data_IF_931871813612
#
_entry.id   IF_931871813612
#
_cell.length_a   1.000
_cell.length_b   1.000
_cell.length_c   1.000
_cell.angle_alpha   90.00
_cell.angle_beta   90.00
_cell.angle_gamma   90.00
#
_symmetry.space_group_name_H-M   'P 1'
#
loop_
_entity.id
_entity.type
_entity.pdbx_description
1 polymer ?
#
# COMPACT_ATOMS: atom_id res chain seq x y z
N UNK A 1 49.14 -5.71 60.93
CA UNK A 1 49.21 -6.03 59.18
C UNK A 1 47.83 -5.10 58.96
N UNK A 2 48.09 -4.20 58.59
CA UNK A 2 47.65 -3.60 57.19
C UNK A 2 46.63 -3.63 56.76
N UNK A 3 45.81 -2.70 55.98
CA UNK A 3 45.63 -1.21 56.03
C UNK A 3 44.72 -1.46 54.94
N UNK A 4 43.56 -0.09 55.54
CA UNK A 4 42.46 0.40 54.54
C UNK A 4 42.42 -0.34 52.92
N UNK A 5 41.32 -0.32 52.50
CA UNK A 5 40.84 -0.44 51.09
C UNK A 5 40.21 0.96 50.81
N UNK A 6 40.56 1.93 50.37
CA UNK A 6 39.52 2.56 49.43
C UNK A 6 40.07 2.82 47.91
N UNK A 7 40.07 1.84 47.11
CA UNK A 7 40.08 1.83 45.36
C UNK A 7 38.55 2.13 44.95
N UNK A 8 38.02 2.43 45.51
CA UNK A 8 36.70 3.17 44.68
C UNK A 8 36.56 4.49 44.38
N UNK A 9 37.42 5.48 44.49
CA UNK A 9 37.49 7.13 44.41
C UNK A 9 38.51 7.75 43.51
N UNK A 10 38.11 6.99 42.24
CA UNK A 10 39.06 7.34 41.04
C UNK A 10 38.67 7.33 39.73
N UNK A 11 37.16 7.69 39.32
CA UNK A 11 36.48 7.21 38.08
C UNK A 11 35.60 8.30 37.43
N UNK A 12 36.13 9.13 38.48
CA UNK A 12 35.29 10.68 38.08
C UNK A 12 35.66 11.69 37.84
N UNK A 13 37.25 12.23 37.49
CA UNK A 13 37.58 13.69 37.54
C UNK A 13 38.39 14.04 36.12
N UNK A 14 37.63 13.92 35.42
CA UNK A 14 38.01 14.62 33.50
C UNK A 14 37.06 15.60 33.47
N UNK A 15 36.77 16.41 34.10
CA UNK A 15 35.40 17.72 34.08
C UNK A 15 36.33 19.23 34.19
N UNK A 16 37.70 19.28 33.59
CA UNK A 16 38.74 20.51 33.42
C UNK A 16 38.66 20.80 32.04
N UNK A 17 37.79 22.01 31.48
CA UNK A 17 38.31 22.44 29.98
C UNK A 17 39.12 23.92 30.32
N UNK A 18 40.33 23.74 29.96
CA UNK A 18 41.19 24.64 29.26
C UNK A 18 41.20 24.91 27.75
N UNK A 19 40.48 23.88 27.30
CA UNK A 19 40.01 23.90 26.00
C UNK A 19 39.09 23.05 25.57
N UNK A 20 37.75 23.15 25.03
CA UNK A 20 36.86 22.31 24.61
C UNK A 20 37.35 21.88 23.63
N UNK A 21 37.16 20.62 23.13
CA UNK A 21 37.70 19.65 22.28
C UNK A 21 36.69 19.59 21.55
N UNK A 22 36.93 19.51 19.40
CA UNK A 22 35.94 19.91 18.65
C UNK A 22 34.76 18.56 19.09
N UNK A 23 33.71 19.14 18.97
CA UNK A 23 32.47 18.24 19.13
C UNK A 23 32.00 17.50 17.69
N UNK A 24 33.21 16.50 17.27
CA UNK A 24 32.82 15.95 15.53
C UNK A 24 31.82 14.61 16.23
N UNK A 25 31.54 13.88 17.39
CA UNK A 25 30.33 13.35 17.38
C UNK A 25 29.41 13.72 16.89
N UNK A 26 29.11 14.83 17.76
CA UNK A 26 27.55 15.19 17.88
C UNK A 26 26.96 15.79 16.25
N UNK A 27 27.98 16.56 15.14
CA UNK A 27 27.87 16.84 14.22
C UNK A 27 27.95 15.31 12.84
N UNK A 28 28.64 14.37 13.24
CA UNK A 28 28.22 13.33 12.67
C UNK A 28 26.49 13.01 13.05
N UNK A 29 26.24 12.97 13.99
CA UNK A 29 24.81 12.38 14.69
C UNK A 29 24.05 13.55 14.29
N UNK A 30 24.12 14.01 13.89
CA UNK A 30 23.27 15.41 13.37
C UNK A 30 23.50 15.34 11.71
N UNK A 31 24.52 14.88 11.36
CA UNK A 31 24.26 14.91 9.55
C UNK A 31 23.73 13.35 9.01
N UNK A 32 24.10 11.96 10.37
CA UNK A 32 23.14 11.21 9.85
C UNK A 32 21.47 11.44 10.23
N UNK A 33 21.09 11.97 11.07
CA UNK A 33 20.08 12.28 11.23
C UNK A 33 19.61 13.38 9.84
N UNK A 34 19.90 14.29 9.44
CA UNK A 34 19.51 14.74 8.68
C UNK A 34 19.31 13.75 7.27
N UNK A 35 20.35 12.80 7.00
CA UNK A 35 20.01 11.99 5.74
C UNK A 35 18.64 10.97 6.22
N UNK A 36 18.91 10.20 6.98
CA UNK A 36 17.73 9.56 7.78
C UNK A 36 16.34 10.46 7.69
N UNK A 37 16.09 11.44 7.68
CA UNK A 37 14.78 12.53 7.41
C UNK A 37 14.80 13.01 6.11
N UNK A 38 15.80 12.51 5.26
CA UNK A 38 15.57 12.82 3.58
C UNK A 38 15.44 11.53 3.20
N UNK A 39 15.63 10.50 3.79
CA UNK A 39 15.27 9.02 3.01
C UNK A 39 14.07 8.60 3.60
N UNK A 40 13.83 9.51 4.65
CA UNK A 40 12.26 9.39 5.08
C UNK A 40 11.69 9.80 4.34
N UNK A 41 11.73 10.92 4.05
CA UNK A 41 10.55 11.54 2.41
C UNK A 41 10.34 12.83 3.49
N UNK A 42 10.75 13.40 4.32
CA UNK A 42 10.63 14.61 5.02
C UNK A 42 10.72 15.56 4.65
N UNK A 43 11.06 15.79 3.24
CA UNK A 43 10.81 16.74 2.16
C UNK A 43 9.56 17.24 1.72
N UNK A 44 9.19 15.90 1.47
CA UNK A 44 7.77 15.82 1.09
C UNK A 44 6.18 16.23 2.43
N UNK A 45 6.76 15.02 3.51
CA UNK A 45 6.19 15.03 4.59
C UNK A 45 6.19 16.12 5.54
N UNK A 46 7.23 16.53 5.73
CA UNK A 46 7.51 17.46 6.76
C UNK A 46 8.62 18.25 6.45
N UNK A 47 8.52 19.38 5.19
CA UNK A 47 9.90 20.35 4.63
C UNK A 47 9.94 21.29 6.08
N UNK A 48 9.43 21.51 6.64
CA UNK A 48 9.08 23.19 7.35
C UNK A 48 10.33 22.75 9.09
N UNK A 49 10.51 21.63 9.89
CA UNK A 49 11.52 21.08 10.58
C UNK A 49 12.85 20.10 9.86
N UNK A 50 12.35 19.72 8.43
CA UNK A 50 13.49 19.72 7.74
C UNK A 50 14.60 20.88 7.28
N UNK A 51 14.06 21.71 6.71
CA UNK A 51 14.66 23.17 7.07
C UNK A 51 15.34 23.92 8.08
N UNK A 52 14.07 23.49 9.66
CA UNK A 52 15.48 24.01 10.57
C UNK A 52 16.03 23.14 11.08
N UNK A 53 16.19 21.80 10.66
CA UNK A 53 17.39 20.95 11.04
C UNK A 53 18.74 21.84 10.06
N UNK A 54 18.36 21.46 8.59
CA UNK A 54 19.17 21.84 7.99
C UNK A 54 19.78 23.01 8.08
N UNK A 55 19.23 24.42 8.42
CA UNK A 55 19.41 25.62 9.21
C UNK A 55 20.76 25.89 10.17
N UNK A 56 20.10 24.83 11.21
CA UNK A 56 20.81 24.53 12.48
C UNK A 56 22.38 23.87 12.09
N UNK A 57 22.21 22.88 11.44
CA UNK A 57 23.81 22.36 11.09
C UNK A 57 24.26 23.21 10.17
N UNK A 58 24.03 24.12 9.19
CA UNK A 58 24.80 25.04 8.72
C UNK A 58 25.62 25.60 9.84
N UNK A 59 24.49 26.21 10.64
CA UNK A 59 24.71 27.20 11.80
C UNK A 59 25.90 26.53 12.21
N UNK A 60 25.72 25.64 13.08
CA UNK A 60 26.79 24.34 13.96
C UNK A 60 28.04 24.48 12.52
N UNK A 61 28.27 24.37 11.52
CA UNK A 61 29.00 24.12 10.56
C UNK A 61 30.09 25.17 10.79
N UNK A 62 29.25 26.68 10.59
CA UNK A 62 29.68 27.68 11.06
C UNK A 62 30.15 28.14 11.98
N UNK A 63 29.53 28.16 13.32
CA UNK A 63 30.33 27.72 14.54
C UNK A 63 31.74 26.93 14.52
N UNK A 64 31.98 25.71 14.56
CA UNK A 64 33.24 24.83 13.96
C UNK A 64 34.06 25.44 13.33
N UNK A 65 33.93 25.98 12.10
CA UNK A 65 34.51 27.16 11.96
C UNK A 65 35.45 28.27 12.42
N UNK A 66 34.83 28.68 12.47
CA UNK A 66 34.97 29.60 13.74
C UNK A 66 35.56 29.58 15.42
N UNK A 67 35.85 27.83 15.47
CA UNK A 67 36.83 27.55 16.59
C UNK A 67 35.96 27.52 17.69
N UNK A 68 34.33 27.95 17.86
CA UNK A 68 33.06 28.11 18.95
C UNK A 68 32.47 26.72 18.91
N UNK A 69 33.33 25.74 19.34
CA UNK A 69 33.23 24.43 20.00
C UNK A 69 31.51 24.02 21.12
N UNK A 70 31.63 24.83 21.94
CA UNK A 70 30.46 24.99 22.74
C UNK A 70 29.05 25.26 22.05
N UNK A 71 29.23 26.34 21.54
CA UNK A 71 27.52 26.52 20.63
C UNK A 71 27.69 25.86 19.02
N UNK A 72 28.61 25.07 18.83
CA UNK A 72 28.54 23.80 17.47
C UNK A 72 28.04 22.72 17.88
N UNK A 73 28.06 22.18 19.44
CA UNK A 73 27.72 20.89 19.81
C UNK A 73 26.23 21.62 20.20
N UNK A 74 25.86 22.45 20.58
CA UNK A 74 24.76 22.64 21.20
C UNK A 74 23.70 23.09 19.70
N UNK A 75 23.91 23.43 18.65
CA UNK A 75 23.51 23.21 17.59
C UNK A 75 23.31 22.43 16.48
N UNK A 76 24.01 21.55 16.73
CA UNK A 76 24.71 20.16 16.09
C UNK A 76 23.72 19.41 16.47
N UNK A 77 23.29 19.44 18.45
CA UNK A 77 22.23 18.31 19.11
C UNK A 77 20.76 19.21 18.34
N UNK A 78 20.59 19.86 18.71
CA UNK A 78 18.94 20.66 18.34
C UNK A 78 18.77 20.10 16.79
N UNK A 79 19.86 20.43 15.72
CA UNK A 79 19.88 19.41 14.19
C UNK A 79 19.04 18.29 14.30
N UNK A 80 20.21 17.32 15.18
CA UNK A 80 19.86 15.98 15.25
C UNK A 80 18.33 15.67 16.07
N UNK A 81 17.65 16.74 16.64
CA UNK A 81 16.69 16.96 17.30
C UNK A 81 15.60 16.54 16.66
N UNK A 82 15.74 18.24 15.86
CA UNK A 82 14.64 18.31 14.38
C UNK A 82 14.66 17.13 13.23
N UNK A 83 16.30 16.96 13.01
CA UNK A 83 15.76 15.61 11.98
C UNK A 83 15.08 14.69 12.42
N UNK A 84 14.80 13.88 13.69
CA UNK A 84 14.60 12.98 14.25
C UNK A 84 12.76 13.07 14.40
N UNK A 85 12.64 14.57 14.81
CA UNK A 85 10.78 14.85 14.52
C UNK A 85 11.03 14.75 13.23
N UNK A 86 11.38 15.46 12.10
CA UNK A 86 11.22 15.51 11.01
C UNK A 86 10.87 13.83 10.25
N UNK A 87 11.99 13.06 10.36
CA UNK A 87 11.90 11.42 10.35
C UNK A 87 10.62 11.05 10.79
N UNK A 88 10.49 11.30 11.99
CA UNK A 88 8.72 10.77 12.57
C UNK A 88 8.01 11.16 12.34
N UNK A 89 7.27 12.63 12.18
CA UNK A 89 5.97 13.21 10.93
C UNK A 89 6.49 12.52 9.60
N UNK A 90 7.46 12.72 8.98
CA UNK A 90 7.43 12.07 7.38
C UNK A 90 7.15 10.63 7.31
N UNK A 91 7.77 9.74 7.98
CA UNK A 91 7.48 8.18 8.17
C UNK A 91 5.63 8.23 8.38
N UNK A 92 5.18 9.06 9.68
CA UNK A 92 4.07 9.54 9.83
C UNK A 92 2.83 9.40 8.77
N UNK A 93 3.38 11.08 7.83
CA UNK A 93 2.62 11.08 6.57
C UNK A 93 2.56 10.41 5.69
N UNK A 94 3.58 9.39 5.47
CA UNK A 94 3.90 8.67 4.34
C UNK A 94 2.94 7.20 4.53
N UNK A 95 3.12 6.84 5.93
CA UNK A 95 2.04 5.77 6.42
C UNK A 95 0.62 6.09 5.98
N UNK A 96 -0.14 7.38 6.65
CA UNK A 96 -1.49 8.06 6.25
C UNK A 96 -1.60 7.96 4.66
N UNK A 97 -0.88 8.31 3.78
CA UNK A 97 -1.19 8.22 2.03
C UNK A 97 -1.28 6.71 2.10
N UNK A 98 -0.22 6.08 2.46
CA UNK A 98 -0.37 4.06 2.26
C UNK A 98 -2.19 3.63 2.54
N UNK A 99 -2.13 4.33 3.61
CA UNK A 99 -4.06 4.04 4.09
C UNK A 99 -4.53 4.63 3.41
N UNK A 100 -4.87 5.71 2.95
CA UNK A 100 -5.95 6.33 2.19
C UNK A 100 -5.56 5.33 0.75
N UNK A 101 -4.56 5.35 -0.05
CA UNK A 101 -4.40 4.64 -1.22
C UNK A 101 -5.24 3.18 -0.86
N UNK A 102 -4.73 2.68 0.26
CA UNK A 102 -5.13 1.11 0.36
C UNK A 102 -6.75 0.88 1.09
N UNK A 103 -7.61 1.84 1.55
CA UNK A 103 -8.77 2.31 1.36
C UNK A 103 -9.66 2.58 0.16
N UNK A 104 -9.00 3.59 -0.94
CA UNK A 104 -9.34 3.26 -1.93
C UNK A 104 -9.48 2.30 -2.98
N UNK A 105 -8.45 1.23 -3.04
CA UNK A 105 -8.46 -0.06 -3.63
C UNK A 105 -9.42 -0.50 -3.19
N UNK A 106 -9.30 -1.20 -1.85
CA UNK A 106 -10.72 -1.86 -1.19
C UNK A 106 -11.72 -1.57 -1.39
N UNK A 107 -12.38 -0.06 -1.66
CA UNK A 107 -13.84 0.35 -1.76
C UNK A 107 -13.80 0.33 -3.12
N UNK A 108 -12.99 0.20 -4.21
CA UNK A 108 -13.65 0.01 -5.39
C UNK A 108 -13.47 -1.54 -6.04
N UNK A 109 -12.77 -2.59 -4.58
CA UNK A 109 -12.94 -3.72 -5.36
C UNK A 109 -14.00 -4.51 -4.86
N UNK A 110 -14.42 -4.01 -3.97
CA UNK A 110 -16.07 -3.65 -3.16
C UNK A 110 -17.08 -3.81 -4.11
N UNK A 111 -16.58 -2.82 -4.55
CA UNK A 111 -17.85 -2.17 -6.03
C UNK A 111 -17.95 -3.10 -7.23
N UNK A 112 -16.58 -3.64 -7.51
CA UNK A 112 -16.35 -4.43 -8.34
C UNK A 112 -17.03 -5.76 -8.39
N UNK A 113 -16.75 -6.21 -7.38
CA UNK A 113 -17.33 -7.80 -6.33
C UNK A 113 -19.01 -7.67 -6.45
N UNK A 114 -19.36 -6.47 -6.11
CA UNK A 114 -21.09 -6.33 -5.96
C UNK A 114 -21.51 -5.89 -7.87
N UNK A 115 -20.68 -5.37 -8.71
CA UNK A 115 -21.31 -5.40 -9.74
C UNK A 115 -21.26 -6.86 -10.44
N UNK A 116 -19.88 -7.39 -10.52
CA UNK A 116 -19.93 -9.05 -11.29
C UNK A 116 -21.32 -9.75 -10.00
N UNK A 117 -21.69 -9.55 -9.01
CA UNK A 117 -22.72 -10.34 -8.78
C UNK A 117 -23.72 -9.89 -9.17
N UNK A 118 -24.06 -8.46 -9.53
CA UNK A 118 -25.28 -8.10 -10.17
C UNK A 118 -25.52 -8.76 -11.56
N UNK A 119 -24.67 -8.82 -11.87
CA UNK A 119 -23.74 -9.31 -13.33
C UNK A 119 -24.39 -11.23 -13.74
N UNK A 120 -24.16 -11.88 -12.71
CA UNK A 120 -24.33 -13.25 -12.36
C UNK A 120 -25.40 -13.32 -12.09
N UNK A 121 -25.94 -12.97 -11.20
CA UNK A 121 -27.58 -12.62 -11.09
C UNK A 121 -28.78 -12.08 -12.44
N UNK A 122 -27.74 -11.49 -13.39
CA UNK A 122 -28.65 -11.10 -14.42
C UNK A 122 -28.65 -12.26 -15.44
N UNK A 123 -27.10 -12.61 -15.57
CA UNK A 123 -27.22 -13.78 -16.16
C UNK A 123 -27.97 -15.27 -15.83
N UNK A 124 -28.40 -15.36 -14.77
CA UNK A 124 -29.26 -16.43 -14.14
C UNK A 124 -30.88 -16.21 -14.30
N UNK A 125 -31.21 -15.09 -14.17
CA UNK A 125 -32.40 -14.53 -14.84
C UNK A 125 -32.50 -14.28 -16.49
N UNK A 126 -31.86 -14.57 -16.82
CA UNK A 126 -31.91 -14.28 -18.44
C UNK A 126 -31.77 -15.68 -19.04
N UNK A 127 -31.30 -16.18 -18.54
CA UNK A 127 -31.19 -18.22 -18.70
C UNK A 127 -32.39 -19.06 -18.05
N UNK A 128 -33.00 -18.12 -17.06
CA UNK A 128 -34.68 -18.57 -16.89
C UNK A 128 -35.98 -18.22 -17.55
N UNK A 129 -35.37 -16.84 -18.07
CA UNK A 129 -36.23 -16.68 -18.86
C UNK A 129 -36.06 -16.71 -20.57
N UNK A 130 -35.39 -17.62 -21.26
CA UNK A 130 -35.08 -18.19 -22.01
C UNK A 130 -35.95 -19.38 -22.02
N UNK A 131 -35.09 -19.99 -20.84
CA UNK A 131 -36.03 -21.64 -20.59
C UNK A 131 -37.45 -21.60 -20.62
N UNK A 132 -38.11 -20.81 -19.89
CA UNK A 132 -39.46 -20.52 -19.82
C UNK A 132 -40.03 -19.76 -21.04
N UNK A 133 -39.61 -19.43 -22.28
CA UNK A 133 -39.89 -19.26 -23.34
C UNK A 133 -39.85 -20.74 -24.49
N UNK A 134 -38.56 -21.01 -24.04
CA UNK A 134 -38.62 -22.12 -25.25
C UNK A 134 -39.60 -23.75 -24.52
N UNK A 135 -39.81 -23.98 -23.17
CA UNK A 135 -41.16 -24.33 -22.50
C UNK A 135 -42.38 -24.19 -23.10
N UNK A 136 -42.83 -22.49 -23.30
CA UNK A 136 -44.26 -21.60 -23.89
C UNK A 136 -44.59 -22.34 -25.21
N UNK A 137 -43.10 -22.26 -26.20
CA UNK A 137 -43.25 -22.86 -27.80
C UNK A 137 -43.36 -23.92 -28.26
N UNK A 138 -42.82 -24.93 -26.76
CA UNK A 138 -43.14 -26.21 -27.24
C UNK A 138 -44.67 -27.10 -26.85
N UNK A 139 -45.81 -25.83 -26.20
CA UNK A 139 -47.33 -26.27 -26.00
C UNK A 139 -47.80 -25.82 -26.92
N UNK A 140 -47.40 -25.29 -27.90
CA UNK A 140 -48.04 -24.11 -29.46
C UNK A 140 -47.73 -25.35 -30.32
N UNK A 141 -48.84 -26.43 -30.34
CA UNK A 141 -48.64 -27.70 -31.65
C UNK A 141 -49.32 -26.99 -32.80
N UNK A 142 -48.97 -27.28 -34.26
CA UNK A 142 -48.93 -27.42 -35.16
C UNK A 142 -50.81 -26.65 -35.61
N UNK A 143 -51.53 -27.74 -34.80
CA UNK A 143 -52.89 -27.23 -35.45
C UNK A 143 -53.66 -26.24 -34.51
N UNK A 144 -53.29 -25.16 -33.34
CA UNK A 144 -54.05 -24.24 -33.45
C UNK A 144 -54.84 -24.31 -31.82
N UNK A 145 -54.95 -24.92 -31.10
CA UNK A 145 -56.03 -25.78 -30.26
C UNK A 145 -55.41 -26.03 -29.06
N UNK A 146 -55.47 -24.81 -28.36
CA UNK A 146 -55.14 -24.50 -26.29
C UNK A 146 -55.34 -25.85 -26.10
N UNK A 147 -54.48 -26.84 -25.18
CA UNK A 147 -54.49 -28.20 -24.93
C UNK A 147 -55.06 -27.61 -23.21
N UNK A 148 -56.89 -28.16 -23.75
CA UNK A 148 -57.41 -27.42 -22.26
C UNK A 148 -56.63 -28.36 -20.97
N UNK A 149 -56.25 -27.07 -19.87
CA UNK A 149 -56.62 -27.67 -18.46
C UNK A 149 -57.35 -28.80 -18.03
N UNK A 150 -56.73 -29.80 -17.80
CA UNK A 150 -57.83 -30.92 -17.31
C UNK A 150 -56.98 -31.37 -15.45
N UNK A 151 -56.49 -30.75 -14.94
CA UNK A 151 -56.53 -31.26 -13.38
C UNK A 151 -57.37 -30.32 -12.54
N UNK A 152 -58.55 -30.70 -11.85
CA UNK A 152 -59.21 -29.62 -10.61
C UNK A 152 -58.86 -29.35 -9.53
N UNK A 153 -58.80 -28.54 -9.06
CA UNK A 153 -58.45 -28.07 -7.89
C UNK A 153 -59.14 -28.81 -7.13
N UNK A 154 -58.10 -29.48 -5.73
CA UNK A 154 -58.54 -29.93 -4.57
C UNK A 154 -59.01 -28.61 -3.72
N UNK A 155 -59.64 -28.93 -2.58
CA UNK A 155 -60.03 -28.03 -2.01
C UNK A 155 -59.11 -27.82 -0.32
N UNK A 156 -59.23 -26.24 0.07
CA UNK A 156 -58.24 -25.85 0.68
C UNK A 156 -58.38 -26.54 2.23
N UNK A 157 -57.62 -27.13 3.35
CA UNK A 157 -57.24 -27.35 4.10
C UNK A 157 -56.43 -26.40 5.38
N UNK A 158 -57.74 -25.67 6.22
CA UNK A 158 -56.73 -24.66 6.90
C UNK A 158 -56.51 -25.32 7.81
N UNK A 159 -55.27 -25.92 8.13
CA UNK A 159 -55.34 -26.55 9.95
C UNK A 159 -52.88 -26.72 9.48
N UNK A 160 -52.44 -25.57 9.80
CA UNK A 160 -51.23 -25.79 10.28
C UNK A 160 -50.17 -24.03 10.49
N UNK A 161 -50.96 -23.09 11.02
CA UNK A 161 -50.16 -21.98 11.47
C UNK A 161 -48.80 -22.65 12.08
N UNK A 162 -47.83 -22.68 12.07
CA UNK A 162 -46.63 -23.67 12.54
C UNK A 162 -45.42 -23.49 12.21
N UNK A 163 -44.51 -22.58 12.39
CA UNK A 163 -42.85 -22.64 12.13
C UNK A 163 -42.28 -22.30 10.41
N UNK A 164 -41.57 -21.58 10.04
CA UNK A 164 -40.76 -21.19 8.70
C UNK A 164 -39.78 -22.44 8.75
N UNK A 165 -40.22 -23.60 7.87
CA UNK A 165 -39.05 -24.70 7.34
C UNK A 165 -38.24 -24.05 6.69
N UNK A 166 -37.04 -23.87 7.17
CA UNK A 166 -35.80 -23.99 6.74
C UNK A 166 -35.58 -24.25 5.68
N UNK A 167 -34.88 -23.92 4.63
CA UNK A 167 -34.39 -24.14 3.12
C UNK A 167 -33.57 -25.86 3.15
N UNK A 168 -33.73 -26.55 2.45
CA UNK A 168 -32.54 -27.98 2.46
C UNK A 168 -31.58 -27.21 1.61
N UNK A 169 -30.66 -27.09 2.30
CA UNK A 169 -28.70 -26.54 1.51
C UNK A 169 -29.07 -28.17 1.32
N UNK A 170 -28.61 -28.30 -0.14
CA UNK A 170 -27.97 -29.58 -0.53
C UNK A 170 -27.60 -29.01 -2.27
N UNK A 171 -26.61 -28.47 -2.64
CA UNK A 171 -26.28 -28.76 -3.83
C UNK A 171 -24.52 -28.47 -3.78
N UNK A 172 -24.32 -29.58 -3.79
CA UNK A 172 -22.87 -30.27 -3.95
C UNK A 172 -22.20 -28.70 -4.71
N UNK A 173 -21.00 -28.06 -4.36
CA UNK A 173 -20.07 -27.43 -5.14
C UNK A 173 -18.98 -28.24 -4.38
N UNK A 174 -17.88 -29.20 -5.32
CA UNK A 174 -16.58 -30.07 -4.81
C UNK A 174 -16.14 -28.79 -4.62
N UNK A 175 -15.19 -29.10 -3.49
CA UNK A 175 -14.68 -27.94 -2.78
C UNK A 175 -13.27 -28.45 -4.04
N UNK A 176 -12.55 -27.51 -3.93
CA UNK A 176 -11.30 -27.74 -4.76
C UNK A 176 -10.38 -28.39 -4.02
N UNK A 177 -9.86 -29.45 -4.21
CA UNK A 177 -8.84 -30.11 -3.33
C UNK A 177 -7.91 -29.23 -2.71
N UNK A 178 -7.55 -29.77 -1.45
CA UNK A 178 -6.32 -28.80 -0.24
C UNK A 178 -5.61 -28.29 -1.19
N UNK A 179 -5.16 -26.82 -1.47
CA UNK A 179 -3.91 -26.19 -1.37
C UNK A 179 -3.35 -26.28 -0.27
N UNK A 180 -2.73 -27.53 0.34
CA UNK A 180 -1.77 -27.68 1.45
C UNK A 180 -1.02 -26.42 1.57
N UNK A 181 -0.83 -25.82 2.81
CA UNK A 181 0.24 -24.97 3.24
C UNK A 181 1.35 -25.57 2.43
N UNK A 182 2.35 -24.98 1.58
CA UNK A 182 3.52 -25.23 1.12
C UNK A 182 4.65 -24.58 1.84
N UNK A 183 5.26 -25.22 3.10
CA UNK A 183 6.24 -24.15 3.78
C UNK A 183 7.40 -23.58 2.42
N UNK A 184 7.62 -23.09 2.92
CA UNK A 184 8.59 -22.20 1.60
C UNK A 184 10.28 -23.15 1.13
N UNK A 185 10.18 -24.02 0.11
CA UNK A 185 11.35 -24.60 -0.15
C UNK A 185 11.82 -23.34 -1.35
N UNK A 186 12.97 -22.77 -0.67
CA UNK A 186 13.65 -22.12 -1.59
C UNK A 186 14.53 -22.82 -2.62
N UNK A 187 14.06 -22.98 -3.60
CA UNK A 187 14.91 -23.32 -4.80
C UNK A 187 15.23 -22.82 -5.50
N UNK A 188 16.76 -22.72 -6.06
CA UNK A 188 17.02 -21.34 -6.88
C UNK A 188 17.00 -22.14 -8.51
N UNK A 189 17.31 -21.51 -9.15
CA UNK A 189 17.65 -21.29 -10.31
C UNK A 189 16.53 -20.93 -11.53
N UNK A 190 17.06 -19.65 -12.17
CA UNK A 190 16.90 -19.11 -13.45
C UNK A 190 15.58 -18.91 -14.30
N UNK A 191 14.54 -18.09 -14.18
CA UNK A 191 14.00 -17.76 -15.21
C UNK A 191 12.57 -16.54 -14.83
N UNK A 192 13.50 -15.29 -15.24
CA UNK A 192 12.30 -14.07 -15.82
C UNK A 192 11.99 -14.45 -16.55
N UNK A 193 10.76 -14.90 -17.08
CA UNK A 193 10.02 -14.50 -18.60
C UNK A 193 9.48 -13.73 -18.22
N UNK A 194 9.71 -12.38 -18.86
CA UNK A 194 8.81 -11.12 -18.94
C UNK A 194 7.77 -10.99 -19.74
N UNK A 195 6.43 -10.70 -19.26
CA UNK A 195 5.38 -10.01 -20.30
C UNK A 195 6.04 -9.88 -21.41
N UNK A 196 4.89 -10.19 -22.21
CA UNK A 196 5.16 -9.42 -24.01
C UNK A 196 4.54 -8.44 -23.94
N UNK A 197 4.83 -7.17 -24.10
CA UNK A 197 3.96 -5.70 -24.45
C UNK A 197 3.67 -6.20 -25.45
N UNK A 198 2.28 -6.07 -26.20
CA UNK A 198 1.68 -5.87 -27.17
C UNK A 198 1.53 -4.83 -28.10
N UNK A 199 2.35 -4.30 -28.85
CA UNK A 199 2.93 -3.32 -29.08
C UNK A 199 4.12 -2.73 -29.83
N UNK A 200 3.83 -3.79 -31.57
CA UNK A 200 4.58 -3.06 -32.81
C UNK A 200 3.84 -4.33 -33.87
N UNK A 201 3.14 -3.75 -34.89
CA UNK A 201 3.24 -3.98 -36.03
C UNK A 201 3.88 -3.02 -36.73
N UNK A 202 4.74 -3.45 -37.95
CA UNK A 202 6.01 -2.68 -38.39
C UNK A 202 4.70 -2.10 -39.82
N UNK A 203 6.12 -1.23 -40.30
CA UNK A 203 5.55 0.10 -41.29
C UNK A 203 6.70 0.69 -42.02
N UNK A 204 7.95 0.63 -41.39
CA UNK A 204 8.94 1.05 -42.72
C UNK A 204 9.48 2.36 -42.80
N UNK A 205 10.65 2.91 -43.44
CA UNK A 205 11.48 4.04 -43.12
C UNK A 205 11.24 5.03 -44.51
N UNK A 206 10.77 5.81 -44.67
CA UNK A 206 11.86 7.29 -45.75
C UNK A 206 12.51 8.50 -44.92
N UNK A 207 13.30 8.73 -45.57
CA UNK A 207 14.13 9.59 -45.39
C UNK A 207 13.80 11.40 -46.33
N UNK A 208 13.88 12.39 -44.95
CA UNK A 208 14.32 13.17 -45.88
C UNK A 208 14.22 14.90 -44.80
N UNK A 209 15.66 14.57 -45.08
CA UNK A 209 16.07 16.45 -43.55
C UNK A 209 15.58 17.39 -44.68
N UNK A 210 15.22 18.33 -43.66
CA UNK A 210 15.08 19.93 -43.95
C UNK A 210 15.28 20.64 -42.27
N UNK A 211 16.28 20.74 -42.04
CA UNK A 211 16.59 21.69 -41.36
C UNK A 211 16.42 23.46 -42.50
N UNK A 212 15.46 24.00 -41.68
CA UNK A 212 15.00 24.95 -42.21
C UNK A 212 15.60 26.39 -40.77
N UNK A 213 16.68 26.89 -40.88
CA UNK A 213 17.43 28.17 -40.02
C UNK A 213 17.14 29.47 -40.71
N UNK A 214 16.72 30.04 -40.12
CA UNK A 214 16.91 31.72 -40.89
C UNK A 214 15.78 32.61 -40.08
N UNK A 215 15.86 33.69 -39.40
CA UNK A 215 16.52 34.72 -39.81
C UNK A 215 16.10 35.34 -40.81
N UNK A 216 15.72 36.96 -41.19
CA UNK A 216 15.50 37.90 -40.16
C UNK A 216 14.24 38.87 -40.47
N UNK A 217 14.70 39.83 -40.49
CA UNK A 217 14.21 40.80 -39.55
C UNK A 217 13.27 41.47 -39.10
#
# INVERSE_FOLDING_TARGET
MAGALPLLAALLVLGGCASVPPPDAAMNQAQAGLQAARQAGAADYDPVDLGFAQDKFQQAQTAMSNRKFGPAADLAAESSADSSLARTKAMLGAARAQIQLKLQANTRQRAQNEQAKAENAQHEAQQRAQLAQQQAATQVGPDGQPASASSTAAPANPASTGLPAQAPMQQDMPAPSAATLASPTQQGGNGFQTVPDAGQSAGNPASSSSTNTGGQP
#
